data_IF_764749675203
#
_entry.id   IF_764749675203
#
_cell.length_a   1.000
_cell.length_b   1.000
_cell.length_c   1.000
_cell.angle_alpha   90.00
_cell.angle_beta   90.00
_cell.angle_gamma   90.00
#
_symmetry.space_group_name_H-M   'P 1'
#
loop_
_entity.id
_entity.type
_entity.pdbx_description
1 polymer ?
#
# COMPACT_ATOMS: atom_id res chain seq x y z
N UNK A 1 8.32 -13.95 -4.98
CA UNK A 1 8.34 -13.59 -3.53
C UNK A 1 8.61 -12.35 -3.59
N UNK A 2 7.79 -10.67 -3.05
CA UNK A 2 8.63 -9.43 -2.93
C UNK A 2 9.47 -9.15 -1.86
N UNK A 3 10.53 -8.50 -2.29
CA UNK A 3 10.57 -7.88 -0.89
C UNK A 3 10.39 -6.77 -0.67
N UNK A 4 9.24 -6.79 0.88
CA UNK A 4 8.08 -5.38 1.53
C UNK A 4 8.98 -4.45 1.64
N UNK A 5 9.71 -3.82 1.74
CA UNK A 5 9.77 -2.43 2.52
C UNK A 5 9.22 -0.81 2.50
N UNK A 6 9.03 -0.93 3.49
CA UNK A 6 8.64 0.43 4.38
C UNK A 6 9.65 1.15 4.05
N UNK A 7 9.36 2.57 2.94
CA UNK A 7 10.38 3.64 2.81
C UNK A 7 9.87 4.91 3.51
N UNK A 8 8.52 5.12 3.59
CA UNK A 8 8.03 6.23 4.75
C UNK A 8 6.95 5.93 4.91
N UNK A 9 6.97 6.92 6.30
CA UNK A 9 5.32 6.57 7.14
C UNK A 9 5.36 7.78 7.41
N UNK A 10 3.47 8.35 7.06
CA UNK A 10 2.81 9.63 7.69
C UNK A 10 1.76 9.73 8.16
N UNK A 11 2.37 9.95 9.33
CA UNK A 11 0.85 10.09 10.31
C UNK A 11 -0.28 11.32 9.50
N UNK A 12 -0.97 10.89 9.47
CA UNK A 12 -2.40 12.21 9.16
C UNK A 12 -2.85 12.35 10.40
N UNK A 13 -2.76 11.33 11.33
CA UNK A 13 -2.96 11.44 12.90
C UNK A 13 -2.64 10.93 14.11
N UNK A 14 -2.39 10.36 14.60
CA UNK A 14 -2.56 9.78 15.71
C UNK A 14 -2.46 8.20 15.60
N UNK A 15 -4.06 7.95 15.28
CA UNK A 15 -4.57 6.81 14.59
C UNK A 15 -4.78 6.54 13.24
N UNK A 16 -4.11 7.50 12.22
CA UNK A 16 -4.36 7.02 10.58
C UNK A 16 -2.54 7.59 10.40
N UNK A 17 -2.37 6.13 9.31
CA UNK A 17 -0.98 6.83 8.71
C UNK A 17 -1.27 5.99 7.40
N UNK A 18 -0.29 6.75 7.18
CA UNK A 18 -0.10 6.23 5.77
C UNK A 18 1.61 5.47 4.91
N UNK A 19 1.78 4.63 5.02
CA UNK A 19 2.92 3.98 4.39
C UNK A 19 3.27 3.65 3.55
N UNK A 20 4.54 4.24 2.47
CA UNK A 20 4.87 3.85 1.31
C UNK A 20 5.90 3.00 1.08
N UNK A 21 5.90 2.04 0.47
CA UNK A 21 6.08 0.80 0.62
C UNK A 21 6.54 0.38 -0.59
N UNK A 22 7.91 0.46 -0.94
CA UNK A 22 8.65 -0.65 -1.86
C UNK A 22 8.54 -1.93 -2.30
N UNK A 23 7.87 -2.10 -3.03
CA UNK A 23 7.68 -3.71 -3.52
C UNK A 23 9.15 -4.21 -4.45
N UNK A 24 10.04 -5.03 -4.59
CA UNK A 24 11.16 -5.43 -5.54
C UNK A 24 11.05 -6.86 -5.76
N UNK A 25 10.57 -7.27 -6.84
CA UNK A 25 10.26 -8.25 -7.16
C UNK A 25 12.05 -8.94 -6.75
N UNK A 26 12.73 -10.54 -5.85
CA UNK A 26 13.03 -11.09 -5.94
C UNK A 26 13.77 -11.81 -7.02
N UNK A 27 13.04 -12.15 -7.55
CA UNK A 27 13.50 -13.13 -8.88
C UNK A 27 14.11 -11.79 -10.34
N UNK A 28 13.69 -10.87 -10.10
CA UNK A 28 14.13 -9.44 -10.89
C UNK A 28 14.08 -7.96 -10.20
N UNK A 29 15.09 -8.06 -9.71
CA UNK A 29 15.47 -6.55 -8.91
C UNK A 29 14.64 -5.28 -9.86
N UNK A 30 15.09 -5.42 -11.20
CA UNK A 30 15.00 -4.24 -12.01
C UNK A 30 13.33 -4.38 -11.62
N UNK A 31 12.47 -5.22 -11.49
CA UNK A 31 11.04 -4.66 -11.39
C UNK A 31 10.71 -4.18 -10.05
N UNK A 32 10.40 -2.87 -9.63
CA UNK A 32 9.81 -2.24 -8.46
C UNK A 32 8.85 -1.37 -9.14
N UNK A 33 7.94 -1.32 -7.67
CA UNK A 33 6.96 -0.92 -7.22
C UNK A 33 6.80 0.16 -6.30
N UNK A 34 5.87 1.30 -6.17
CA UNK A 34 5.93 1.66 -5.11
C UNK A 34 4.24 1.28 -5.33
N UNK A 35 3.59 1.05 -3.85
CA UNK A 35 2.16 1.51 -3.48
C UNK A 35 1.84 1.94 -2.25
N UNK A 36 0.87 2.16 -1.32
CA UNK A 36 0.66 3.07 -0.24
C UNK A 36 -0.48 2.59 0.42
N UNK A 37 -0.37 1.90 1.50
CA UNK A 37 -1.22 1.76 2.68
C UNK A 37 -1.59 2.37 3.77
N UNK A 38 -3.12 2.91 3.42
CA UNK A 38 -3.92 3.85 4.53
C UNK A 38 -3.99 2.64 5.67
N UNK A 39 -3.97 2.91 6.91
CA UNK A 39 -4.19 2.74 7.93
C UNK A 39 -5.38 2.88 9.02
N UNK A 40 -6.23 2.61 9.41
CA UNK A 40 -7.18 3.72 9.37
C UNK A 40 -7.37 2.72 11.18
N UNK A 41 -6.72 3.52 12.68
CA UNK A 41 -6.99 3.13 13.59
C UNK A 41 -6.46 1.73 13.99
N UNK A 42 -5.37 0.94 12.88
CA UNK A 42 -4.81 -0.75 12.84
C UNK A 42 -5.78 -1.78 12.70
N UNK A 43 -7.10 -1.34 12.17
CA UNK A 43 -8.44 -2.04 12.22
C UNK A 43 -8.54 -2.55 10.47
N UNK A 44 -8.19 -0.91 9.56
CA UNK A 44 -8.84 -1.27 8.41
C UNK A 44 -7.56 -0.50 7.74
N UNK A 45 -7.60 -1.35 6.51
CA UNK A 45 -6.13 -1.82 5.53
C UNK A 45 -6.89 -1.28 4.42
N UNK A 46 -6.41 -0.15 3.69
CA UNK A 46 -6.74 0.03 2.43
C UNK A 46 -5.47 0.62 1.63
N UNK A 47 -5.20 -0.79 0.40
CA UNK A 47 -3.97 -0.54 -0.49
C UNK A 47 -4.40 0.27 -1.86
N UNK A 48 -3.68 1.46 -2.12
CA UNK A 48 -3.78 2.07 -3.53
C UNK A 48 -2.27 2.04 -4.76
N UNK A 49 -2.54 1.72 -5.74
CA UNK A 49 -1.63 1.79 -6.84
C UNK A 49 -0.32 2.72 -7.04
N UNK A 50 -0.96 3.66 -6.93
CA UNK A 50 -0.51 4.63 -7.12
C UNK A 50 -1.01 5.92 -6.66
N UNK A 51 -0.02 7.20 -6.09
CA UNK A 51 -0.45 8.45 -5.15
C UNK A 51 -1.47 9.01 -5.49
N UNK A 52 -1.61 8.94 -6.83
CA UNK A 52 -3.54 10.21 -7.04
C UNK A 52 -4.65 9.20 -6.82
N UNK A 53 -4.49 8.09 -6.85
CA UNK A 53 -5.81 7.13 -6.09
C UNK A 53 -5.72 7.33 -4.26
N UNK A 54 -4.52 7.60 -3.94
CA UNK A 54 -4.42 7.85 -2.79
C UNK A 54 -4.64 9.43 -2.30
N UNK A 55 -4.65 10.23 -3.17
CA UNK A 55 -4.88 11.36 -2.60
C UNK A 55 -6.57 11.87 -3.37
N UNK A 56 -6.84 11.36 -4.32
CA UNK A 56 -8.06 11.44 -4.28
C UNK A 56 -9.01 10.66 -3.67
N UNK A 57 -8.89 9.70 -2.71
CA UNK A 57 -9.43 9.12 -1.40
C UNK A 57 -9.08 9.87 -0.10
N UNK A 58 -7.89 10.95 -0.06
CA UNK A 58 -8.18 11.82 1.40
C UNK A 58 -8.72 12.93 1.03
N UNK A 59 -9.19 13.27 -0.41
CA UNK A 59 -9.66 14.15 -0.76
C UNK A 59 -11.18 14.46 -0.94
N UNK A 60 -11.70 12.85 -0.59
CA UNK A 60 -12.90 12.67 -0.84
C UNK A 60 -13.35 13.41 -2.00
N UNK A 61 -12.39 12.63 -2.90
CA UNK A 61 -12.79 12.17 -4.43
C UNK A 61 -13.44 11.14 -5.05
N UNK A 62 -13.43 10.85 -6.57
CA UNK A 62 -13.95 9.37 -6.86
C UNK A 62 -12.29 8.74 -7.00
N UNK A 63 -12.79 7.43 -6.00
CA UNK A 63 -10.81 6.71 -6.01
C UNK A 63 -11.41 5.90 -6.13
N UNK A 64 -10.09 4.90 -6.60
CA UNK A 64 -10.12 3.29 -6.88
C UNK A 64 -8.73 2.91 -5.72
N UNK A 65 -9.80 1.64 -4.74
CA UNK A 65 -8.83 0.68 -4.12
C UNK A 65 -8.56 -0.11 -4.97
N UNK A 66 -7.15 -0.53 -4.64
CA UNK A 66 -6.63 -1.66 -4.96
C UNK A 66 -6.99 -2.68 -4.04
N UNK A 67 -6.91 -2.70 -2.76
CA UNK A 67 -7.54 -3.85 -1.80
C UNK A 67 -7.32 -3.11 -0.71
N UNK A 68 -8.57 -3.65 -0.27
CA UNK A 68 -8.90 -3.58 1.83
C UNK A 68 -9.06 -4.43 2.49
N UNK A 69 -8.64 -4.90 3.53
CA UNK A 69 -8.59 -5.56 4.53
C UNK A 69 -8.51 -5.17 5.68
N UNK A 70 -9.45 -5.90 6.92
CA UNK A 70 -9.41 -5.12 8.48
C UNK A 70 -8.26 -6.13 9.18
N UNK A 71 -7.24 -6.62 8.84
CA UNK A 71 -6.07 -7.52 9.20
C UNK A 71 -4.73 -6.93 8.40
N UNK A 72 -3.66 -6.32 9.33
CA UNK A 72 -2.33 -6.27 8.75
C UNK A 72 -1.83 -7.02 7.66
N UNK A 73 -1.63 -8.97 8.31
CA UNK A 73 -1.38 -9.67 7.95
C UNK A 73 -2.03 -10.17 6.01
N UNK A 74 -3.44 -9.71 5.83
CA UNK A 74 -3.52 -10.12 4.62
C UNK A 74 -3.30 -9.00 3.97
N UNK A 75 -2.93 -8.37 3.99
CA UNK A 75 -2.01 -6.58 3.58
C UNK A 75 -0.49 -7.19 3.27
N UNK A 76 0.22 -7.79 4.27
CA UNK A 76 1.38 -8.30 3.79
C UNK A 76 1.52 -9.46 3.06
N UNK A 77 0.96 -10.06 3.09
CA UNK A 77 0.27 -11.91 2.52
C UNK A 77 0.00 -11.43 1.02
N UNK A 78 -0.69 -9.96 0.44
CA UNK A 78 -1.04 -9.40 -0.62
C UNK A 78 0.29 -8.71 -1.42
N UNK A 79 1.18 -8.27 -0.50
CA UNK A 79 2.07 -7.16 -1.30
C UNK A 79 3.30 -8.32 -1.34
N UNK A 80 3.59 -9.40 -0.31
CA UNK A 80 4.62 -10.56 -0.90
C UNK A 80 4.51 -11.13 -2.41
N UNK A 81 2.96 -11.24 -2.36
CA UNK A 81 2.67 -12.27 -3.83
C UNK A 81 2.30 -11.24 -5.15
N UNK A 82 2.60 -9.72 -4.68
CA UNK A 82 2.08 -8.62 -5.76
C UNK A 82 2.73 -9.40 -7.31
N UNK A 83 1.66 -9.18 -8.06
CA UNK A 83 2.17 -9.45 -9.49
C UNK A 83 2.16 -8.08 -10.17
N UNK A 84 3.77 -8.30 -10.77
CA UNK A 84 4.14 -6.63 -11.55
C UNK A 84 3.02 -7.20 -13.07
N UNK A 85 2.20 -6.44 -13.02
CA UNK A 85 2.10 -6.58 -14.85
C UNK A 85 2.83 -6.00 -15.68
N UNK A 86 3.17 -6.90 -16.78
CA UNK A 86 4.09 -6.56 -17.73
C UNK A 86 3.76 -5.20 -18.82
#
# INVERSE_FOLDING_TARGET
MNSVEQIEESYLRSNRTVETILLTDLSNSSRQKIVYVYNYEGYHYRVFDNVIELTKFLNNNEFRILKEYLKDYWVYNFLEKYQFNT
#
